data_IF_682910713549
#
_entry.id   IF_682910713549
#
_cell.length_a   1.000
_cell.length_b   1.000
_cell.length_c   1.000
_cell.angle_alpha   90.00
_cell.angle_beta   90.00
_cell.angle_gamma   90.00
#
_symmetry.space_group_name_H-M   'P 1'
#
loop_
_entity.id
_entity.type
_entity.pdbx_description
1 polymer ?
#
# COMPACT_ATOMS: atom_id res chain seq x y z
N UNK A 1 2.50 21.75 0.63
CA UNK A 1 3.36 20.59 1.66
C UNK A 1 1.96 20.51 2.93
N UNK A 2 1.88 19.33 2.75
CA UNK A 2 1.03 19.23 3.89
C UNK A 2 1.86 18.93 5.45
N UNK A 3 0.76 18.91 6.80
CA UNK A 3 2.14 18.73 7.99
C UNK A 3 1.38 16.80 7.75
N UNK A 4 -0.12 16.50 7.72
CA UNK A 4 -0.21 15.13 7.48
C UNK A 4 -0.78 14.60 6.27
N UNK A 5 -0.29 13.26 5.79
CA UNK A 5 -1.08 12.63 4.64
C UNK A 5 -1.46 11.33 5.56
N UNK A 6 -2.46 10.78 5.32
CA UNK A 6 -3.37 9.84 5.70
C UNK A 6 -3.48 8.85 4.38
N UNK A 7 -2.97 7.78 4.75
CA UNK A 7 -3.28 6.57 3.65
C UNK A 7 -3.79 5.54 3.73
N UNK A 8 -5.00 5.69 3.10
CA UNK A 8 -6.65 4.83 3.40
C UNK A 8 -7.48 5.43 3.77
N UNK A 9 -8.34 5.96 3.40
CA UNK A 9 -9.77 6.47 3.71
C UNK A 9 -10.82 5.64 4.10
N UNK A 10 -10.40 4.31 4.88
CA UNK A 10 -11.56 3.33 5.50
C UNK A 10 -11.59 4.05 7.26
N UNK A 11 -12.35 3.34 8.11
CA UNK A 11 -12.83 3.96 9.24
C UNK A 11 -11.59 4.22 10.15
N UNK A 12 -10.06 3.99 10.33
CA UNK A 12 -8.77 4.37 10.84
C UNK A 12 -8.59 5.50 10.44
N UNK A 13 -8.19 5.71 9.14
CA UNK A 13 -8.07 6.82 8.90
C UNK A 13 -8.81 7.96 8.32
N UNK A 14 -10.10 8.02 8.35
CA UNK A 14 -10.82 9.06 8.72
C UNK A 14 -11.10 9.68 10.09
N UNK A 15 -11.32 8.63 11.00
CA UNK A 15 -10.93 8.91 12.21
C UNK A 15 -9.57 9.86 12.49
N UNK A 16 -8.28 9.08 12.20
CA UNK A 16 -7.29 9.82 12.40
C UNK A 16 -6.95 11.31 12.18
N UNK A 17 -7.68 11.38 10.38
CA UNK A 17 -8.14 12.56 9.82
C UNK A 17 -8.53 13.95 11.09
N UNK A 18 -9.87 12.88 11.13
CA UNK A 18 -10.53 14.40 12.29
C UNK A 18 -9.87 14.71 13.68
N UNK A 19 -8.93 14.17 13.65
CA UNK A 19 -8.32 14.38 15.35
C UNK A 19 -6.78 15.43 14.82
N UNK A 20 -6.38 15.38 13.35
CA UNK A 20 -5.68 16.26 12.84
C UNK A 20 -5.80 17.11 12.66
N UNK A 21 -7.31 17.48 11.92
CA UNK A 21 -8.14 18.52 11.63
C UNK A 21 -8.13 19.00 12.93
N UNK A 22 -8.81 18.85 13.71
CA UNK A 22 -9.23 19.47 15.23
C UNK A 22 -8.15 20.19 15.82
N UNK A 23 -7.16 19.16 15.98
CA UNK A 23 -5.33 19.79 16.47
C UNK A 23 -5.09 21.20 15.57
N UNK A 24 -5.83 21.57 14.42
CA UNK A 24 -5.19 22.32 13.45
C UNK A 24 -4.27 22.19 12.60
N UNK A 25 -3.81 21.15 11.73
CA UNK A 25 -2.90 20.36 11.11
C UNK A 25 -3.60 20.22 9.43
N UNK A 26 -2.97 20.95 8.77
CA UNK A 26 -3.28 20.70 7.17
C UNK A 26 -3.00 19.19 6.96
N UNK A 27 -4.03 18.27 6.64
CA UNK A 27 -4.43 16.93 6.48
C UNK A 27 -4.79 16.30 4.98
N UNK A 28 -4.45 15.60 4.17
CA UNK A 28 -5.05 14.99 3.37
C UNK A 28 -4.95 13.64 3.45
N UNK A 29 -6.35 13.08 3.39
CA UNK A 29 -6.67 11.67 3.28
C UNK A 29 -7.09 11.24 1.53
N UNK A 30 -5.81 10.04 1.43
CA UNK A 30 -6.12 9.36 -0.13
C UNK A 30 -6.46 7.72 0.39
N UNK A 31 -7.34 7.77 -0.57
CA UNK A 31 -7.60 6.30 -0.85
C UNK A 31 -8.48 6.06 -2.19
N UNK A 32 -7.93 4.76 -2.71
CA UNK A 32 -8.51 4.17 -4.08
C UNK A 32 -10.13 4.00 -4.29
N UNK A 33 -10.46 3.52 -2.68
CA UNK A 33 -11.91 2.69 -2.63
C UNK A 33 -12.41 3.31 -1.70
N UNK A 34 -13.75 2.82 -1.00
CA UNK A 34 -14.01 2.86 0.41
C UNK A 34 -13.44 1.56 1.25
N UNK A 35 -12.63 0.79 0.36
CA UNK A 35 -12.17 -0.38 1.05
C UNK A 35 -12.85 -1.42 1.29
N UNK A 36 -12.61 -2.25 2.59
CA UNK A 36 -12.95 -3.46 3.15
C UNK A 36 -15.02 -3.34 3.24
N UNK A 37 -14.78 -2.11 4.24
CA UNK A 37 -16.15 -2.39 5.03
C UNK A 37 -17.76 -1.62 4.27
N UNK A 38 -16.75 -1.54 2.50
CA UNK A 38 -17.86 -1.15 1.54
C UNK A 38 -19.10 -2.02 1.25
N UNK A 39 -18.49 -3.33 1.54
CA UNK A 39 -19.51 -4.43 1.05
C UNK A 39 -20.11 -5.04 2.56
N UNK A 40 -20.23 -4.08 3.52
CA UNK A 40 -20.47 -4.61 4.97
C UNK A 40 -22.41 -3.91 4.73
N UNK A 41 -23.48 -4.52 4.47
CA UNK A 41 -24.49 -4.17 4.11
C UNK A 41 -25.33 -3.74 5.45
N UNK A 42 -24.83 -4.15 6.36
CA UNK A 42 -24.99 -3.45 7.83
C UNK A 42 -24.48 -3.67 9.10
N UNK A 43 -24.27 -2.69 9.78
CA UNK A 43 -23.56 -2.64 11.16
C UNK A 43 -24.35 -1.80 12.09
N UNK A 44 -24.47 -2.84 13.42
CA UNK A 44 -25.46 -2.58 14.28
C UNK A 44 -24.17 -2.94 15.79
N UNK A 45 -23.12 -2.81 15.48
CA UNK A 45 -22.38 -2.72 16.77
C UNK A 45 -20.88 -1.87 16.85
N UNK A 46 -21.44 -0.90 16.05
CA UNK A 46 -21.01 0.50 16.50
C UNK A 46 -21.47 1.67 17.28
N UNK A 47 -20.58 1.81 18.10
CA UNK A 47 -21.23 2.89 19.50
C UNK A 47 -21.94 4.06 18.64
N UNK A 48 -23.14 4.72 18.86
CA UNK A 48 -23.52 6.12 18.80
C UNK A 48 -24.45 5.76 17.78
N UNK A 49 -24.85 4.64 16.92
CA UNK A 49 -25.80 4.73 15.77
C UNK A 49 -27.06 4.62 16.30
N UNK A 50 -27.80 5.32 15.45
CA UNK A 50 -29.38 5.73 15.94
C UNK A 50 -30.20 4.32 14.88
N UNK A 51 -29.39 3.85 14.04
CA UNK A 51 -30.15 2.91 13.26
C UNK A 51 -29.00 1.47 12.80
N UNK A 52 -28.89 0.47 11.90
CA UNK A 52 -27.95 0.50 11.32
C UNK A 52 -27.50 0.95 10.25
N UNK A 53 -26.81 0.87 10.16
CA UNK A 53 -26.30 1.28 8.65
C UNK A 53 -25.15 0.92 8.28
N UNK A 54 -25.19 0.85 6.34
CA UNK A 54 -24.22 -0.09 5.81
C UNK A 54 -23.19 0.66 5.84
N UNK A 55 -21.85 -0.38 5.45
CA UNK A 55 -20.67 0.53 5.70
C UNK A 55 -20.57 1.41 4.94
N UNK A 56 -21.15 1.46 3.36
CA UNK A 56 -21.12 2.54 2.55
C UNK A 56 -21.44 4.03 3.47
N UNK A 57 -22.82 3.78 3.93
CA UNK A 57 -23.07 5.25 5.00
C UNK A 57 -22.08 5.47 6.39
N UNK A 58 -21.86 4.73 6.30
CA UNK A 58 -20.45 5.00 7.52
C UNK A 58 -19.53 5.60 7.29
N UNK A 59 -18.90 4.78 6.15
CA UNK A 59 -18.00 5.95 5.29
C UNK A 59 -17.82 6.90 4.60
N UNK A 60 -19.03 7.37 4.56
CA UNK A 60 -19.94 8.85 3.42
C UNK A 60 -19.98 9.68 4.59
N UNK A 61 -20.29 9.50 5.95
CA UNK A 61 -20.56 9.79 7.02
C UNK A 61 -19.27 10.71 7.73
N UNK A 62 -18.18 9.87 7.41
CA UNK A 62 -16.81 9.84 7.98
C UNK A 62 -16.15 11.24 6.93
N UNK A 63 -16.51 10.55 5.85
CA UNK A 63 -15.91 11.59 4.27
C UNK A 63 -16.18 13.22 4.88
N UNK A 64 -17.87 13.10 4.44
CA UNK A 64 -18.80 14.20 5.18
C UNK A 64 -18.23 15.26 6.50
N UNK A 65 -17.36 14.40 7.47
CA UNK A 65 -17.22 15.35 8.81
C UNK A 65 -15.51 15.69 8.42
N UNK A 66 -15.02 15.01 7.95
CA UNK A 66 -13.37 15.05 7.41
C UNK A 66 -13.36 16.61 6.62
N UNK A 67 -14.27 16.46 5.70
CA UNK A 67 -14.79 17.87 4.32
C UNK A 67 -14.76 18.95 5.28
N UNK A 68 -16.27 18.97 6.41
CA UNK A 68 -16.53 19.95 7.17
C UNK A 68 -15.12 20.34 8.08
N UNK A 69 -14.11 19.87 8.37
CA UNK A 69 -12.89 20.17 9.24
C UNK A 69 -12.15 20.50 8.27
N UNK A 70 -12.32 20.68 6.73
CA UNK A 70 -11.73 21.70 6.14
C UNK A 70 -10.18 20.12 5.78
N UNK A 71 -10.66 19.55 5.65
CA UNK A 71 -9.81 18.14 5.15
C UNK A 71 -9.88 17.83 3.85
N UNK A 72 -8.60 17.19 2.89
CA UNK A 72 -8.79 17.56 1.87
C UNK A 72 -8.89 15.49 1.99
N UNK A 73 -9.99 15.18 0.63
CA UNK A 73 -10.12 13.68 0.40
C UNK A 73 -9.56 13.79 -1.05
N UNK A 74 -8.56 12.70 -1.22
CA UNK A 74 -8.00 12.23 -2.73
C UNK A 74 -8.41 11.00 -2.75
N UNK A 75 -9.16 10.90 -3.96
CA UNK A 75 -9.55 9.35 -4.54
C UNK A 75 -8.56 9.04 -5.52
N UNK A 76 -7.21 8.28 -5.06
CA UNK A 76 -6.23 8.46 -5.71
C UNK A 76 -5.39 6.90 -5.38
N UNK A 77 -4.64 6.33 -5.84
CA UNK A 77 -4.13 5.18 -5.46
C UNK A 77 -1.84 6.18 -5.24
N UNK A 78 -1.73 5.20 -3.84
CA UNK A 78 -0.81 5.53 -3.81
C UNK A 78 -0.03 4.57 -4.01
N UNK A 79 1.70 4.79 -4.92
CA UNK A 79 2.13 4.03 -5.65
C UNK A 79 3.35 3.87 -5.20
N UNK A 80 3.79 5.01 -4.68
CA UNK A 80 5.04 4.98 -3.93
C UNK A 80 5.22 5.91 -2.52
N UNK A 81 6.40 5.93 -1.58
CA UNK A 81 6.64 6.68 -0.80
C UNK A 81 8.17 6.90 -0.83
N UNK A 82 9.25 7.93 -0.95
CA UNK A 82 10.79 8.31 -0.24
C UNK A 82 10.35 9.26 0.95
N UNK A 83 11.84 9.68 1.09
CA UNK A 83 12.21 10.57 1.93
C UNK A 83 13.23 11.47 1.33
N UNK A 84 13.10 12.67 1.44
CA UNK A 84 14.03 13.75 1.24
C UNK A 84 14.40 14.78 2.00
N UNK A 85 13.84 14.50 3.39
CA UNK A 85 13.73 15.76 4.01
C UNK A 85 12.23 15.94 4.56
N UNK A 86 11.33 15.75 3.29
CA UNK A 86 9.83 15.47 3.88
C UNK A 86 9.47 14.07 3.47
N UNK A 87 8.52 13.52 3.41
CA UNK A 87 7.80 12.41 3.10
C UNK A 87 6.85 12.77 1.86
N UNK A 88 7.70 11.91 0.28
CA UNK A 88 7.46 12.54 -0.88
C UNK A 88 6.21 11.18 -1.14
N UNK A 89 4.78 11.63 -1.56
CA UNK A 89 3.89 10.70 -1.71
C UNK A 89 3.24 10.13 -2.79
N UNK A 90 3.66 9.51 -3.88
CA UNK A 90 3.82 9.49 -5.09
C UNK A 90 2.39 8.79 -5.21
N UNK A 91 1.62 9.32 -6.03
CA UNK A 91 0.08 9.11 -6.41
C UNK A 91 0.06 8.66 -7.97
N UNK A 92 -0.80 7.66 -8.63
CA UNK A 92 -1.04 7.36 -9.53
C UNK A 92 -1.06 8.55 -10.80
N UNK A 93 -1.68 9.54 -9.91
CA UNK A 93 -1.98 11.29 -10.88
C UNK A 93 -1.13 12.12 -10.47
N UNK A 94 -1.11 12.37 -9.17
CA UNK A 94 0.38 13.63 -8.37
C UNK A 94 0.99 13.21 -7.16
N UNK A 95 2.23 14.13 -7.26
CA UNK A 95 3.02 14.15 -5.60
C UNK A 95 2.60 14.85 -4.84
N UNK A 96 2.28 14.20 -3.32
CA UNK A 96 2.31 15.18 -2.37
C UNK A 96 3.43 14.93 -1.47
N UNK A 97 3.70 16.30 -1.21
CA UNK A 97 5.09 16.16 0.35
C UNK A 97 4.45 16.48 1.36
N UNK A 98 4.86 16.04 2.72
CA UNK A 98 4.31 15.93 4.11
C UNK A 98 5.12 15.64 5.26
N UNK A 99 4.95 16.32 6.02
CA UNK A 99 6.00 16.21 7.17
C UNK A 99 5.53 15.04 7.65
N UNK A 100 4.39 14.43 8.02
CA UNK A 100 4.35 13.03 8.92
C UNK A 100 3.05 12.32 7.77
N UNK A 101 3.64 10.50 8.09
CA UNK A 101 1.99 10.04 7.36
C UNK A 101 1.71 9.17 8.52
N UNK A 102 0.03 8.81 8.22
CA UNK A 102 -0.64 7.74 8.65
C UNK A 102 -0.85 6.67 7.94
N UNK A 103 -0.26 5.33 7.80
CA UNK A 103 -0.78 4.45 7.33
C UNK A 103 -2.07 4.06 7.75
N UNK A 104 -3.43 3.71 7.10
CA UNK A 104 -4.47 3.34 7.26
C UNK A 104 -4.99 2.34 6.26
N UNK A 105 -4.18 1.27 5.39
CA UNK A 105 -4.80 1.07 4.22
C UNK A 105 -5.43 -0.49 4.22
N UNK A 106 -5.06 -0.84 5.76
CA UNK A 106 -6.32 -2.09 6.08
C UNK A 106 -5.20 -3.27 5.26
N UNK A 107 -6.12 -4.64 5.10
CA UNK A 107 -5.38 -5.82 4.81
C UNK A 107 -5.72 -5.59 3.69
N UNK A 108 -5.14 -6.40 2.45
CA UNK A 108 -5.32 -6.87 1.62
C UNK A 108 -5.79 -8.13 1.33
N UNK A 109 -6.85 -8.81 0.82
CA UNK A 109 -7.82 -10.06 0.93
C UNK A 109 -7.27 -10.77 0.05
N UNK A 110 -6.30 -10.45 -1.10
CA UNK A 110 -5.86 -11.38 -2.31
C UNK A 110 -4.40 -11.46 -1.84
N UNK A 111 -3.76 -12.95 -1.55
CA UNK A 111 -2.88 -13.01 -1.45
C UNK A 111 -3.26 -14.04 -2.42
N UNK A 112 -2.03 -14.05 -4.30
CA UNK A 112 -2.13 -14.75 -4.97
C UNK A 112 -1.06 -15.78 -4.61
N UNK A 113 -1.72 -17.20 -4.59
CA UNK A 113 -0.96 -18.57 -4.20
C UNK A 113 0.21 -18.95 -5.58
N UNK A 114 0.82 -18.64 -5.29
CA UNK A 114 1.98 -19.33 -6.45
C UNK A 114 3.15 -20.04 -5.74
N UNK A 115 3.24 -21.09 -5.76
CA UNK A 115 3.99 -22.13 -5.51
C UNK A 115 5.39 -21.49 -5.69
N UNK A 116 5.74 -22.13 -4.26
CA UNK A 116 7.41 -21.67 -4.07
C UNK A 116 7.46 -19.43 -3.81
N UNK A 117 6.64 -19.08 -4.12
CA UNK A 117 6.53 -17.60 -3.28
C UNK A 117 7.48 -17.29 -2.45
N UNK A 118 7.10 -18.13 -1.24
CA UNK A 118 7.18 -17.75 0.34
C UNK A 118 8.80 -18.12 0.44
N UNK A 119 9.49 -19.00 0.14
CA UNK A 119 10.37 -19.71 0.24
C UNK A 119 11.72 -18.94 -0.83
N UNK A 120 11.45 -18.08 -1.58
CA UNK A 120 11.86 -17.00 -2.60
C UNK A 120 12.14 -15.34 -2.41
N UNK A 121 11.47 -15.54 -1.66
CA UNK A 121 10.93 -13.99 -1.03
C UNK A 121 12.50 -13.32 -0.02
N UNK A 122 13.11 -12.48 -0.61
CA UNK A 122 14.34 -12.36 -0.63
C UNK A 122 15.56 -12.91 -1.40
N UNK A 123 15.12 -13.67 -2.33
CA UNK A 123 16.09 -14.84 -2.38
C UNK A 123 15.64 -14.65 -4.22
N UNK A 124 15.73 -13.31 -4.77
CA UNK A 124 15.38 -13.05 -5.96
C UNK A 124 13.69 -12.83 -6.33
N UNK A 125 13.37 -12.64 -5.40
CA UNK A 125 11.68 -12.11 -5.25
C UNK A 125 11.98 -10.63 -4.18
N UNK A 126 11.42 -9.36 -4.81
CA UNK A 126 10.88 -8.30 -4.30
C UNK A 126 9.96 -7.70 -4.31
N UNK A 127 10.05 -6.63 -3.22
CA UNK A 127 8.44 -6.49 -3.42
C UNK A 127 8.72 -4.32 -3.72
N UNK A 128 9.93 -3.96 -3.64
CA UNK A 128 10.40 -2.80 -4.07
C UNK A 128 11.36 -2.32 -4.56
N UNK A 129 10.69 -2.18 -5.97
CA UNK A 129 11.94 -1.92 -7.21
C UNK A 129 12.93 -1.05 -6.53
N UNK A 130 12.24 0.67 -5.59
CA UNK A 130 13.56 1.60 -4.91
C UNK A 130 14.65 1.24 -4.03
N UNK A 131 13.82 -0.20 -3.44
CA UNK A 131 15.08 -0.66 -2.33
C UNK A 131 16.28 -2.04 -3.27
N UNK A 132 15.33 -2.26 -4.35
CA UNK A 132 16.75 -3.24 -4.52
C UNK A 132 17.13 -3.71 -5.93
N UNK A 133 16.46 -2.25 -6.36
CA UNK A 133 16.48 -2.37 -8.31
C UNK A 133 18.12 -2.13 -8.38
N UNK A 134 18.86 -1.31 -7.64
CA UNK A 134 20.19 -1.42 -7.68
C UNK A 134 21.18 -2.47 -7.56
N UNK A 135 20.45 -3.78 -6.58
CA UNK A 135 21.71 -5.24 -6.62
C UNK A 135 21.22 -5.79 -8.34
N UNK A 136 20.42 -5.11 -9.04
CA UNK A 136 20.05 -6.22 -10.72
C UNK A 136 20.57 -4.88 -11.52
N UNK A 137 21.69 -4.25 -11.71
CA UNK A 137 21.75 -3.06 -12.34
C UNK A 137 22.69 -3.82 -13.48
N UNK A 138 22.34 -3.55 -14.57
CA UNK A 138 22.43 -4.36 -16.12
C UNK A 138 21.82 -5.86 -16.29
N UNK A 139 20.92 -6.04 -15.56
CA UNK A 139 20.45 -7.57 -15.69
C UNK A 139 19.08 -7.41 -16.31
N UNK A 140 18.48 -8.29 -16.53
CA UNK A 140 17.01 -8.58 -17.07
C UNK A 140 16.26 -9.04 -15.80
N UNK A 141 14.88 -7.76 -15.51
CA UNK A 141 13.71 -8.62 -14.59
C UNK A 141 12.70 -8.57 -15.30
N UNK A 142 12.13 -8.90 -14.10
CA UNK A 142 10.45 -9.14 -14.39
C UNK A 142 9.81 -8.42 -12.71
N UNK A 143 7.87 -7.98 -13.78
CA UNK A 143 7.47 -6.81 -12.73
C UNK A 143 6.44 -8.25 -12.82
N UNK A 144 5.32 -8.14 -11.84
CA UNK A 144 4.36 -9.42 -11.33
C UNK A 144 3.13 -8.30 -11.17
N UNK A 145 2.40 -7.86 -11.86
CA UNK A 145 1.13 -6.56 -12.37
C UNK A 145 0.66 -6.28 -13.34
N UNK A 146 -0.72 -5.41 -13.05
CA UNK A 146 -0.84 -5.17 -14.69
C UNK A 146 -1.55 -3.70 -14.80
N UNK A 147 -1.13 -2.55 -13.41
CA UNK A 147 -1.85 -1.75 -12.97
C UNK A 147 -0.96 -0.73 -12.75
N UNK A 148 -1.44 0.49 -12.16
CA UNK A 148 -0.64 1.68 -11.47
C UNK A 148 0.69 1.15 -11.07
N UNK A 149 0.36 0.56 -9.87
CA UNK A 149 1.58 -0.18 -8.65
C UNK A 149 2.85 -0.22 -9.87
N UNK A 150 2.13 -1.58 -10.77
CA UNK A 150 3.21 -2.28 -11.49
C UNK A 150 4.00 -0.65 -12.39
N UNK A 151 2.91 -0.21 -13.54
CA UNK A 151 3.81 0.87 -14.08
C UNK A 151 4.68 1.67 -12.98
N UNK A 152 4.61 1.96 -12.00
CA UNK A 152 5.16 2.59 -10.90
C UNK A 152 6.57 1.88 -10.51
N UNK A 153 6.62 0.95 -10.48
CA UNK A 153 7.62 -0.29 -10.28
C UNK A 153 8.71 -0.39 -11.43
N UNK A 154 7.94 -0.75 -12.69
CA UNK A 154 8.40 -0.36 -14.31
C UNK A 154 9.51 0.49 -13.75
N UNK A 155 8.73 1.88 -14.21
CA UNK A 155 9.31 3.05 -14.17
C UNK A 155 10.37 3.27 -13.12
N UNK A 156 10.61 2.47 -11.95
CA UNK A 156 12.13 2.77 -11.14
C UNK A 156 12.81 1.94 -11.43
N UNK A 157 12.69 0.96 -12.17
CA UNK A 157 13.50 -0.25 -12.28
C UNK A 157 13.94 0.32 -14.24
N UNK A 158 13.41 0.82 -15.37
CA UNK A 158 13.83 1.08 -16.84
C UNK A 158 15.31 1.64 -16.23
N UNK A 159 15.30 2.42 -15.93
CA UNK A 159 16.64 3.13 -16.03
C UNK A 159 17.96 2.53 -14.80
N UNK A 160 17.98 1.70 -14.59
CA UNK A 160 18.82 0.79 -13.56
C UNK A 160 19.12 -0.28 -14.25
N UNK A 161 17.93 -1.02 -14.51
CA UNK A 161 18.00 -2.46 -15.45
C UNK A 161 18.26 -2.79 -16.85
N UNK A 162 18.80 -3.85 -17.46
CA UNK A 162 19.15 -4.01 -19.00
C UNK A 162 17.64 -4.03 -19.69
N UNK A 163 16.47 -5.16 -19.07
CA UNK A 163 15.03 -4.98 -19.60
C UNK A 163 14.22 -5.15 -18.42
N UNK A 164 12.92 -5.10 -18.95
CA UNK A 164 12.08 -5.26 -17.86
C UNK A 164 10.57 -5.95 -18.65
N UNK A 165 10.19 -7.35 -17.68
CA UNK A 165 9.81 -7.99 -18.32
C UNK A 165 8.14 -8.07 -17.49
N UNK A 166 6.77 -7.34 -18.26
CA UNK A 166 5.77 -7.31 -17.43
C UNK A 166 5.11 -8.72 -17.52
N UNK A 167 4.95 -9.34 -16.25
CA UNK A 167 3.84 -10.21 -16.19
C UNK A 167 2.82 -9.69 -15.48
N UNK A 168 1.38 -10.36 -16.78
CA UNK A 168 0.16 -9.78 -15.92
C UNK A 168 -0.75 -10.87 -15.70
N UNK A 169 -0.41 -11.88 -15.43
CA UNK A 169 -0.54 -13.18 -15.12
C UNK A 169 -2.35 -13.34 -15.07
N UNK A 170 -2.61 -13.46 -16.85
CA UNK A 170 -3.83 -13.89 -16.93
C UNK A 170 -4.75 -12.74 -17.29
N UNK A 171 -4.58 -11.11 -16.90
CA UNK A 171 -5.33 -10.49 -17.38
C UNK A 171 -4.85 -9.28 -18.22
N UNK A 172 -5.55 -8.13 -18.94
CA UNK A 172 -5.07 -7.58 -19.55
C UNK A 172 -4.52 -6.19 -18.96
N UNK A 173 -2.90 -5.52 -19.52
CA UNK A 173 -2.84 -4.29 -18.92
C UNK A 173 -4.01 -3.52 -18.42
N UNK A 174 -4.20 -2.65 -17.11
CA UNK A 174 -5.37 -1.56 -17.05
C UNK A 174 -5.22 -0.14 -16.95
N UNK A 175 -3.60 -0.09 -17.56
CA UNK A 175 -2.74 0.92 -17.68
C UNK A 175 -1.65 0.78 -19.02
N UNK A 176 -0.99 1.72 -19.87
CA UNK A 176 -0.43 1.81 -21.02
C UNK A 176 0.75 1.27 -19.60
N UNK A 177 1.68 0.77 -20.52
CA UNK A 177 3.17 0.55 -20.00
C UNK A 177 3.77 1.02 -21.31
N UNK A 178 5.28 1.42 -20.68
CA UNK A 178 6.49 2.42 -21.98
C UNK A 178 6.49 1.32 -22.96
N UNK A 179 7.21 1.40 -24.22
CA UNK A 179 6.82 0.43 -25.31
C UNK A 179 8.69 -0.70 -25.22
N UNK A 180 9.56 -0.06 -24.32
CA UNK A 180 10.28 -1.09 -24.17
C UNK A 180 9.92 -2.61 -23.43
N UNK A 181 9.33 -2.17 -22.54
CA UNK A 181 8.44 -3.07 -21.82
C UNK A 181 7.83 -4.67 -22.45
N UNK A 182 8.22 -5.53 -22.23
CA UNK A 182 7.77 -6.94 -23.08
C UNK A 182 6.68 -7.02 -21.80
N UNK A 183 5.39 -7.25 -22.83
CA UNK A 183 4.40 -7.91 -21.88
C UNK A 183 3.87 -9.18 -22.26
N UNK A 184 3.81 -10.12 -20.95
CA UNK A 184 3.83 -11.36 -20.78
C UNK A 184 2.06 -11.66 -20.69
N UNK A 185 1.30 -11.81 -21.02
CA UNK A 185 -0.60 -12.26 -20.30
C UNK A 185 -0.34 -13.32 -19.16
N UNK A 186 -0.04 -14.26 -20.50
CA UNK A 186 -0.05 -15.67 -19.37
C UNK A 186 0.34 -16.01 -17.82
N UNK A 187 -0.47 -16.40 -17.27
CA UNK A 187 -0.36 -17.23 -15.78
C UNK A 187 0.40 -17.45 -15.64
N UNK A 188 1.16 -16.62 -14.56
CA UNK A 188 2.36 -17.86 -13.68
C UNK A 188 1.96 -18.65 -12.71
N UNK A 189 2.14 -20.19 -12.94
CA UNK A 189 2.35 -21.28 -12.54
C UNK A 189 3.40 -21.54 -11.39
N UNK A 190 4.09 -21.25 -11.18
CA UNK A 190 5.58 -21.72 -10.12
C UNK A 190 6.34 -20.71 -10.27
N UNK A 191 6.96 -20.68 -9.04
CA UNK A 191 8.54 -20.07 -9.16
C UNK A 191 9.63 -21.50 -9.10
N UNK A 192 10.75 -21.38 -9.79
CA UNK A 192 11.47 -22.31 -9.43
C UNK A 192 12.90 -21.62 -8.85
N UNK A 193 13.77 -22.48 -8.29
CA UNK A 193 14.95 -22.21 -7.39
C UNK A 193 14.94 -23.00 -5.78
N UNK A 194 16.43 -22.99 -5.64
CA UNK A 194 16.51 -23.76 -4.04
C UNK A 194 16.88 -22.55 -3.41
N UNK A 195 18.23 -21.97 -3.12
CA UNK A 195 18.69 -21.00 -2.62
C UNK A 195 18.47 -19.44 -3.61
N UNK A 196 17.90 -19.44 -4.42
CA UNK A 196 17.43 -17.89 -5.32
C UNK A 196 16.41 -18.67 -6.35
N UNK A 197 15.47 -17.35 -6.81
CA UNK A 197 14.76 -17.36 -7.93
C UNK A 197 15.78 -17.89 -9.60
N UNK A 198 15.42 -19.00 -10.28
CA UNK A 198 16.19 -19.54 -11.28
C UNK A 198 15.31 -19.24 -12.43
N UNK A 199 13.80 -19.48 -12.45
CA UNK A 199 12.90 -18.93 -13.80
C UNK A 199 11.42 -19.32 -12.81
N UNK A 200 10.50 -18.47 -13.69
CA UNK A 200 9.36 -17.63 -13.77
C UNK A 200 8.72 -18.83 -14.66
N UNK A 201 8.01 -20.21 -14.32
CA UNK A 201 7.44 -20.79 -14.96
C UNK A 201 5.54 -20.10 -14.86
N UNK A 202 5.54 -20.65 -16.45
CA UNK A 202 3.96 -20.07 -16.73
C UNK A 202 2.82 -20.94 -17.09
N UNK A 203 1.78 -21.20 -17.38
CA UNK A 203 1.09 -22.08 -17.57
C UNK A 203 0.93 -22.90 -18.77
N UNK A 204 1.07 -21.84 -19.44
CA UNK A 204 1.92 -22.62 -21.21
C UNK A 204 2.79 -23.31 -21.38
N UNK A 205 3.68 -23.17 -20.32
CA UNK A 205 4.80 -24.53 -19.87
C UNK A 205 6.52 -23.49 -20.78
N UNK A 206 5.51 -22.22 -20.74
CA UNK A 206 7.03 -21.11 -21.00
C UNK A 206 7.78 -21.00 -19.97
N UNK A 207 9.40 -20.80 -20.20
CA UNK A 207 10.17 -20.39 -18.72
C UNK A 207 10.77 -18.84 -19.47
N UNK A 208 10.87 -18.29 -18.43
CA UNK A 208 11.57 -16.61 -17.85
C UNK A 208 12.70 -16.92 -17.03
N UNK A 209 13.77 -16.47 -17.30
CA UNK A 209 14.70 -16.25 -16.37
C UNK A 209 15.63 -15.06 -15.74
N UNK A 210 14.71 -14.47 -15.01
CA UNK A 210 15.02 -13.03 -14.54
C UNK A 210 15.60 -12.89 -13.63
N UNK A 211 16.80 -11.93 -13.27
CA UNK A 211 17.52 -12.13 -11.81
C UNK A 211 16.56 -11.98 -10.52
N UNK A 212 15.08 -11.34 -10.86
CA UNK A 212 14.29 -10.75 -10.01
C UNK A 212 13.24 -10.63 -10.48
N UNK A 213 12.08 -11.14 -9.59
CA UNK A 213 10.81 -10.85 -10.02
C UNK A 213 10.28 -9.97 -9.17
N UNK A 214 9.62 -8.58 -9.40
CA UNK A 214 9.37 -7.83 -8.52
C UNK A 214 7.85 -7.82 -8.73
N UNK A 215 7.30 -8.39 -7.28
CA UNK A 215 5.86 -8.16 -7.41
C UNK A 215 4.89 -7.01 -6.87
N UNK A 216 4.05 -6.40 -7.66
CA UNK A 216 3.38 -5.52 -7.96
C UNK A 216 1.73 -5.55 -8.11
N UNK A 217 1.62 -6.67 -7.68
CA UNK A 217 -0.23 -7.09 -8.07
C UNK A 217 -0.81 -6.47 -7.36
N UNK A 218 -2.11 -5.86 -8.10
CA UNK A 218 -2.92 -5.33 -7.63
C UNK A 218 -2.67 -3.37 -7.19
N UNK A 219 -2.59 -3.28 -5.53
CA UNK A 219 -2.75 -1.76 -5.43
C UNK A 219 -1.34 -1.62 -4.54
N UNK A 220 -0.58 -1.18 -4.12
CA UNK A 220 0.44 -1.22 -3.28
C UNK A 220 -0.11 -1.58 -1.99
N UNK A 221 0.24 -2.57 -0.94
CA UNK A 221 -0.18 -2.87 0.12
C UNK A 221 0.44 -1.69 1.42
N UNK A 222 -0.23 -1.53 2.72
CA UNK A 222 1.00 -1.02 3.95
C UNK A 222 1.80 -1.82 3.77
N UNK A 223 2.15 -3.05 4.03
CA UNK A 223 3.48 -3.65 3.93
C UNK A 223 4.12 -3.52 2.69
N UNK A 224 3.82 -3.41 1.61
CA UNK A 224 4.68 -2.70 0.49
C UNK A 224 5.13 -1.26 0.73
N UNK A 225 4.30 -0.48 1.13
CA UNK A 225 4.85 0.79 1.57
C UNK A 225 5.43 1.00 2.85
N UNK A 226 4.95 0.07 3.55
CA UNK A 226 6.01 0.08 4.94
C UNK A 226 7.76 -0.60 4.45
N UNK A 227 7.45 -1.56 3.95
CA UNK A 227 8.99 -2.02 3.39
C UNK A 227 9.89 -0.63 2.48
N UNK A 228 9.23 0.01 1.53
CA UNK A 228 9.72 0.61 1.11
C UNK A 228 10.29 1.88 1.68
N UNK A 229 9.91 1.98 3.56
CA UNK A 229 10.54 2.43 4.27
C UNK A 229 11.30 2.44 5.25
N UNK A 230 11.51 1.50 5.35
CA UNK A 230 12.12 0.11 6.05
C UNK A 230 11.85 0.04 7.05
N UNK A 231 10.55 0.57 7.26
CA UNK A 231 9.82 0.24 8.60
C UNK A 231 9.58 -1.42 9.04
N UNK A 232 9.45 -1.95 9.80
CA UNK A 232 9.26 -3.69 10.57
C UNK A 232 8.10 -4.44 10.65
N UNK A 233 8.22 -5.22 9.45
CA UNK A 233 6.77 -6.02 9.50
C UNK A 233 6.85 -7.29 10.11
N UNK A 234 6.14 -7.80 10.69
CA UNK A 234 5.83 -9.37 11.30
C UNK A 234 4.25 -9.82 10.44
N UNK A 235 4.57 -11.10 9.86
CA UNK A 235 3.60 -11.54 8.88
C UNK A 235 2.71 -10.62 8.32
N UNK A 236 3.33 -10.02 7.67
CA UNK A 236 2.85 -8.85 6.06
C UNK A 236 2.04 -7.50 7.33
N UNK A 237 2.57 -7.77 8.48
CA UNK A 237 1.50 -6.48 9.07
C UNK A 237 2.83 -5.52 9.63
N UNK A 238 2.56 -4.48 9.74
CA UNK A 238 3.19 -3.01 10.16
C UNK A 238 3.15 -3.40 12.18
N UNK A 239 4.37 -3.26 12.23
CA UNK A 239 4.76 -3.19 13.63
C UNK A 239 4.65 -1.75 14.21
N UNK A 240 3.80 -2.08 15.06
CA UNK A 240 3.91 -0.68 16.25
C UNK A 240 4.20 -0.79 17.36
N UNK A 241 4.51 0.71 18.18
CA UNK A 241 4.03 0.45 19.89
C UNK A 241 2.68 0.45 19.78
N UNK A 242 2.84 0.74 21.76
CA UNK A 242 1.26 1.25 22.49
C UNK A 242 0.78 2.37 21.27
N UNK A 243 1.63 3.59 21.35
CA UNK A 243 1.47 4.73 20.77
C UNK A 243 0.88 5.06 18.97
N UNK A 244 0.71 3.76 18.83
CA UNK A 244 0.70 3.33 16.54
C UNK A 244 1.69 3.85 16.69
N UNK A 245 3.26 3.86 16.98
CA UNK A 245 4.44 4.53 16.48
C UNK A 245 5.12 3.40 15.62
N UNK A 246 5.40 3.58 14.46
CA UNK A 246 6.45 2.73 13.49
C UNK A 246 7.82 2.47 14.12
N UNK A 247 8.03 3.42 14.49
CA UNK A 247 9.70 3.49 14.71
C UNK A 247 10.49 4.63 14.11
N UNK A 248 9.83 4.93 12.60
CA UNK A 248 9.92 5.77 12.01
C UNK A 248 9.67 7.04 12.52
N UNK A 249 10.80 8.39 12.21
CA UNK A 249 10.09 9.45 13.05
C UNK A 249 8.93 9.90 11.77
N UNK A 250 8.03 10.56 12.12
CA UNK A 250 6.45 11.04 11.89
C UNK A 250 5.60 10.28 11.28
N UNK A 251 6.52 8.39 11.32
CA UNK A 251 5.16 7.65 10.32
C UNK A 251 4.49 6.81 11.61
N UNK A 252 3.16 6.85 11.30
CA UNK A 252 2.43 5.86 12.02
C UNK A 252 1.49 5.58 11.60
N UNK A 253 0.79 4.32 11.88
CA UNK A 253 0.13 2.98 11.75
C UNK A 253 -1.26 2.86 12.54
N UNK A 254 -2.48 2.36 11.66
CA UNK A 254 -3.59 2.16 12.40
C UNK A 254 -4.62 0.98 11.76
N UNK A 255 -5.66 0.35 12.88
CA UNK A 255 -6.53 -0.23 11.56
C UNK A 255 -5.77 -1.66 11.48
N UNK A 256 -6.75 -2.25 10.22
CA UNK A 256 -6.21 -3.33 9.77
C UNK A 256 -4.84 -4.18 9.40
N UNK A 257 -4.02 -2.67 9.03
CA UNK A 257 -2.90 -2.72 8.60
C UNK A 257 -1.64 -3.39 9.58
N UNK A 258 -1.94 -3.12 10.94
CA UNK A 258 -0.93 -3.60 11.72
C UNK A 258 -1.76 -4.69 12.58
N UNK A 259 -2.93 -5.60 11.94
CA UNK A 259 -3.09 -6.82 12.59
C UNK A 259 -4.25 -6.60 13.90
N UNK A 260 -4.75 -7.46 14.46
CA UNK A 260 -5.24 -7.59 15.51
C UNK A 260 -6.63 -7.78 15.46
N UNK A 261 -7.68 -6.82 16.41
CA UNK A 261 -9.11 -7.54 15.88
C UNK A 261 -9.49 -6.50 14.88
N UNK A 262 -10.03 -7.21 13.68
CA UNK A 262 -10.74 -6.84 12.53
C UNK A 262 -11.93 -5.84 13.10
N UNK A 263 -12.26 -5.03 13.54
CA UNK A 263 -13.50 -4.40 14.56
C UNK A 263 -13.64 -2.85 13.60
N UNK A 264 -14.69 -2.46 13.25
CA UNK A 264 -14.66 -0.94 12.88
C UNK A 264 -14.07 0.05 14.36
N UNK A 265 -14.72 -0.56 15.31
CA UNK A 265 -14.44 0.30 16.83
C UNK A 265 -12.79 0.41 17.54
N UNK A 266 -12.31 -1.00 16.64
CA UNK A 266 -10.97 -0.80 17.37
C UNK A 266 -10.27 -0.22 16.27
N UNK A 267 -10.40 -0.45 14.97
CA UNK A 267 -10.24 0.70 14.06
C UNK A 267 -9.75 2.17 13.83
N UNK A 268 -11.32 2.47 14.64
CA UNK A 268 -11.92 4.09 14.48
C UNK A 268 -10.68 4.08 16.11
N UNK A 269 -10.60 3.67 16.88
CA UNK A 269 -9.83 3.78 17.95
C UNK A 269 -8.23 4.20 17.88
N UNK A 270 -8.10 3.00 16.78
CA UNK A 270 -6.14 3.16 17.08
C UNK A 270 -6.12 4.38 15.90
N UNK A 271 -7.15 4.74 14.83
CA UNK A 271 -6.93 6.10 14.35
C UNK A 271 -6.75 7.05 14.90
N UNK A 272 -7.76 7.39 15.61
CA UNK A 272 -7.76 8.52 17.09
C UNK A 272 -6.38 8.25 17.76
N UNK A 273 -5.95 7.19 17.95
CA UNK A 273 -5.10 7.14 18.92
C UNK A 273 -3.88 7.42 18.49
N UNK A 274 -3.37 6.56 16.65
CA UNK A 274 -2.22 7.55 15.88
C UNK A 274 -2.14 8.84 15.86
N UNK A 275 -2.89 9.42 15.55
CA UNK A 275 -3.24 10.93 15.79
C UNK A 275 -2.92 11.76 16.57
N UNK A 276 -2.98 11.61 17.77
CA UNK A 276 -3.27 12.45 18.72
C UNK A 276 -1.82 11.87 19.46
N UNK A 277 -1.03 10.99 19.26
CA UNK A 277 0.08 10.47 19.48
C UNK A 277 0.94 11.02 18.72
N UNK A 278 1.11 11.47 17.67
CA UNK A 278 1.66 12.03 16.64
C UNK A 278 1.79 13.57 16.45
N UNK A 279 0.49 14.10 17.22
CA UNK A 279 0.01 15.55 17.66
C UNK A 279 1.00 15.60 18.62
N UNK A 280 1.17 15.08 19.69
CA UNK A 280 2.18 15.64 20.63
C UNK A 280 3.51 15.14 20.97
N UNK A 281 4.05 14.41 19.70
CA UNK A 281 5.81 13.91 19.44
C UNK A 281 6.36 15.11 18.57
N UNK A 282 5.33 15.27 16.95
CA UNK A 282 6.27 15.55 16.12
C UNK A 282 5.98 16.65 14.88
N UNK A 283 4.68 17.45 15.85
CA UNK A 283 4.31 18.41 15.04
C UNK A 283 4.03 19.77 16.15
#
# INVERSE_FOLDING_TARGET
>A
MQDVVIIGSGPAGLSAALYMLRGGFSTTVIGKDNGALEKAEKIENYFGLERPLSGHELIENGRTQVQRLGGTLLQDEVVGISWNGNYLISTASTQIEARAIILTTGTSRKTMKIKNLAQLEGHGVSYCAVCDAFLYRGESVAVLGNGEYALHEVQELLPIVDSVTLLTNGLEPSVDFPPEVTIIQTPVLELVGTDALEAVCLEDGTQIHPACLFMALGTAKGSDLARKLGIRLEDERIIVNEQMDTGLPGVFAAGDCIGGILQVSVAVGEGAKAALSLSLIHI
#
